data_IF_361683704150
#
_entry.id   IF_361683704150
#
_cell.length_a   1.000
_cell.length_b   1.000
_cell.length_c   1.000
_cell.angle_alpha   90.00
_cell.angle_beta   90.00
_cell.angle_gamma   90.00
#
_symmetry.space_group_name_H-M   'P 1'
#
loop_
_entity.id
_entity.type
_entity.pdbx_description
1 polymer ?
#
# COMPACT_ATOMS: atom_id res chain seq x y z
N UNK A 1 16.09 38.63 -37.52
CA UNK A 1 14.77 39.24 -36.85
C UNK A 1 14.24 38.35 -36.04
N UNK A 2 13.86 38.14 -34.76
CA UNK A 2 14.04 37.14 -33.43
C UNK A 2 12.04 37.03 -33.41
N UNK A 3 12.16 35.76 -33.11
CA UNK A 3 10.52 35.36 -32.58
C UNK A 3 9.94 34.12 -33.02
N UNK A 4 9.79 32.81 -32.10
CA UNK A 4 9.62 32.61 -30.37
C UNK A 4 9.04 31.54 -30.34
N UNK A 5 9.88 30.84 -29.56
CA UNK A 5 9.42 29.66 -28.89
C UNK A 5 8.36 29.61 -28.45
N UNK A 6 7.27 28.65 -29.13
CA UNK A 6 6.37 28.09 -28.61
C UNK A 6 6.18 27.49 -27.47
N UNK A 7 6.50 27.33 -26.05
CA UNK A 7 6.42 26.60 -24.87
C UNK A 7 4.97 26.13 -24.98
N UNK A 8 4.55 24.78 -25.14
CA UNK A 8 3.30 24.36 -25.02
C UNK A 8 3.41 23.72 -23.08
N UNK A 9 2.62 24.23 -22.43
CA UNK A 9 2.71 23.87 -20.95
C UNK A 9 1.26 22.49 -20.80
N UNK A 10 2.80 21.88 -20.16
CA UNK A 10 2.15 20.54 -19.96
C UNK A 10 0.99 20.71 -19.26
N UNK A 11 -0.05 19.88 -19.89
CA UNK A 11 -1.52 19.27 -19.55
C UNK A 11 -1.55 18.08 -18.59
N UNK A 12 -1.67 18.11 -17.40
CA UNK A 12 -1.30 17.20 -16.42
C UNK A 12 -3.03 16.26 -17.01
N UNK A 13 -3.23 14.86 -17.07
CA UNK A 13 -4.07 14.06 -16.88
C UNK A 13 -5.17 14.98 -15.86
N UNK A 14 -6.24 14.95 -16.29
CA UNK A 14 -6.91 15.29 -15.31
C UNK A 14 -7.95 13.32 -15.20
N UNK A 15 -7.76 13.16 -13.54
CA UNK A 15 -8.18 12.33 -13.38
C UNK A 15 -9.78 12.44 -13.34
N UNK A 16 -10.58 11.13 -13.65
CA UNK A 16 -12.05 10.85 -13.56
C UNK A 16 -12.53 11.35 -11.83
N UNK A 17 -13.54 12.60 -11.68
CA UNK A 17 -13.72 13.20 -10.40
C UNK A 17 -14.83 11.80 -9.50
N UNK A 18 -14.37 11.23 -8.94
CA UNK A 18 -14.76 10.42 -8.29
C UNK A 18 -14.54 11.11 -6.69
N UNK A 19 -15.68 11.57 -6.33
CA UNK A 19 -16.44 12.40 -5.47
C UNK A 19 -16.35 11.49 -4.06
N UNK A 20 -14.69 11.27 -4.35
CA UNK A 20 -14.39 10.95 -3.04
C UNK A 20 -14.84 11.65 -1.53
N UNK A 21 -15.69 11.18 -1.41
CA UNK A 21 -16.48 12.65 -0.25
C UNK A 21 -15.27 12.27 1.26
N UNK A 22 -14.20 13.22 1.29
CA UNK A 22 -13.26 13.89 2.09
C UNK A 22 -14.16 13.69 3.40
N UNK A 23 -13.70 12.47 3.81
CA UNK A 23 -14.63 12.52 5.27
C UNK A 23 -13.70 13.13 6.02
N UNK A 24 -13.79 14.79 6.09
CA UNK A 24 -13.27 15.69 7.33
C UNK A 24 -12.96 14.91 8.35
N UNK A 25 -11.47 14.91 8.91
CA UNK A 25 -11.64 14.00 9.99
C UNK A 25 -12.31 14.76 11.26
N UNK A 26 -13.48 14.85 11.65
CA UNK A 26 -14.38 15.19 12.60
C UNK A 26 -13.95 15.79 13.91
N UNK A 27 -12.90 16.96 13.43
CA UNK A 27 -12.49 17.45 14.02
C UNK A 27 -12.70 17.46 15.79
N UNK A 28 -12.34 17.18 16.77
CA UNK A 28 -12.70 17.05 18.15
C UNK A 28 -13.68 18.04 18.39
N UNK A 29 -15.24 17.61 18.54
CA UNK A 29 -15.95 18.76 18.56
C UNK A 29 -15.87 19.54 20.39
N UNK A 30 -14.93 20.66 20.14
CA UNK A 30 -14.76 20.91 21.50
C UNK A 30 -15.80 21.06 22.72
N UNK A 31 -15.60 20.15 23.64
CA UNK A 31 -16.96 20.22 24.60
C UNK A 31 -16.82 21.89 24.71
N UNK A 32 -17.96 21.92 23.96
CA UNK A 32 -19.19 23.50 24.18
C UNK A 32 -18.97 24.07 25.63
N UNK A 33 -18.88 23.13 26.60
CA UNK A 33 -19.41 23.02 28.23
C UNK A 33 -18.46 23.80 28.47
N UNK A 34 -17.18 23.92 27.92
CA UNK A 34 -15.75 25.23 28.43
C UNK A 34 -16.02 26.63 27.96
N UNK A 35 -16.85 26.74 26.64
CA UNK A 35 -17.18 27.60 25.87
C UNK A 35 -17.71 28.85 26.88
N UNK A 36 -17.55 29.25 27.72
CA UNK A 36 -18.11 29.96 29.34
C UNK A 36 -16.85 29.85 30.06
N UNK A 37 -15.83 29.31 30.22
CA UNK A 37 -14.60 29.73 30.95
C UNK A 37 -13.84 30.69 30.26
N UNK A 38 -13.66 31.26 31.10
CA UNK A 38 -12.25 32.66 30.56
C UNK A 38 -11.13 31.53 30.82
N UNK A 39 -10.85 31.60 29.43
CA UNK A 39 -9.39 30.86 29.28
C UNK A 39 -8.05 31.61 29.64
N UNK A 40 -8.19 32.79 30.48
CA UNK A 40 -7.06 33.46 30.94
C UNK A 40 -7.59 33.19 32.23
N UNK A 41 -6.27 32.76 32.89
CA UNK A 41 -6.17 33.16 34.70
C UNK A 41 -5.84 34.49 34.82
N UNK A 42 -6.77 35.18 35.37
CA UNK A 42 -5.61 35.83 36.16
C UNK A 42 -4.57 36.15 37.38
N UNK A 43 -4.08 37.20 37.36
CA UNK A 43 -2.58 37.43 37.98
C UNK A 43 -2.85 36.57 39.65
N UNK A 44 -3.67 37.35 40.15
CA UNK A 44 -4.80 36.42 41.80
C UNK A 44 -4.66 34.80 41.78
N UNK A 45 -4.78 34.16 40.77
CA UNK A 45 -5.12 33.36 40.12
C UNK A 45 -3.63 31.96 40.09
N UNK A 46 -3.23 33.14 39.08
CA UNK A 46 -1.44 32.13 38.63
C UNK A 46 -0.94 31.91 39.93
N UNK A 47 -0.84 33.11 41.22
CA UNK A 47 -0.20 33.16 41.87
C UNK A 47 -0.52 31.98 43.19
N UNK A 48 -1.36 31.38 43.23
CA UNK A 48 -2.09 30.49 44.07
C UNK A 48 -1.36 29.03 43.69
N UNK A 49 -1.18 28.24 45.03
CA UNK A 49 -0.34 27.56 44.63
C UNK A 49 -0.87 26.82 44.41
N UNK A 50 -2.25 25.92 44.47
CA UNK A 50 -3.44 24.94 43.96
C UNK A 50 -3.36 25.39 41.97
N UNK A 51 -3.34 25.95 41.75
CA UNK A 51 -3.03 26.15 39.97
C UNK A 51 -1.96 25.99 39.76
N UNK A 52 -1.25 26.74 40.21
CA UNK A 52 0.86 25.89 39.74
C UNK A 52 0.84 24.82 39.86
N UNK A 53 0.08 23.84 40.75
CA UNK A 53 0.64 22.24 41.01
C UNK A 53 0.02 21.46 40.04
N UNK A 54 -1.72 22.25 39.66
CA UNK A 54 -2.57 21.76 38.70
C UNK A 54 -1.99 21.89 36.51
N UNK A 55 -1.08 22.90 36.89
CA UNK A 55 -0.58 23.66 35.53
C UNK A 55 0.59 22.45 35.74
N UNK A 56 1.66 22.05 36.64
CA UNK A 56 2.69 21.75 36.74
C UNK A 56 2.18 19.93 36.26
N UNK A 57 1.52 19.62 36.72
CA UNK A 57 0.81 18.21 36.71
C UNK A 57 -0.06 17.73 35.12
N UNK A 58 -0.49 18.81 35.10
CA UNK A 58 -1.17 18.94 33.58
C UNK A 58 -0.13 18.64 32.46
N UNK A 59 0.93 19.83 32.67
CA UNK A 59 2.07 20.07 31.93
C UNK A 59 2.85 18.19 31.43
N UNK A 60 3.28 17.96 32.62
CA UNK A 60 4.12 16.51 32.96
C UNK A 60 3.35 15.36 32.00
N UNK A 61 1.81 15.70 32.73
CA UNK A 61 0.66 14.61 31.79
C UNK A 61 0.94 14.81 30.65
N UNK A 62 1.19 16.24 29.85
CA UNK A 62 0.60 16.53 28.05
C UNK A 62 2.48 15.72 27.91
N UNK A 63 3.26 16.48 28.58
CA UNK A 63 4.59 16.13 27.78
C UNK A 63 5.21 14.41 27.85
N UNK A 64 4.55 13.34 28.72
CA UNK A 64 4.20 12.25 28.77
C UNK A 64 3.39 11.42 27.46
N UNK A 65 2.68 12.23 27.49
CA UNK A 65 1.32 11.50 26.75
C UNK A 65 1.95 12.27 24.85
N UNK A 66 2.89 13.25 24.64
CA UNK A 66 2.95 14.09 23.72
C UNK A 66 4.44 13.07 23.22
N UNK A 67 5.57 12.38 24.19
CA UNK A 67 6.81 11.67 24.05
C UNK A 67 6.05 9.88 23.43
N UNK A 68 4.86 9.47 24.16
CA UNK A 68 3.87 8.17 24.13
C UNK A 68 3.51 7.94 22.42
N UNK A 69 2.75 9.19 22.17
CA UNK A 69 2.33 9.52 20.97
C UNK A 69 3.35 9.76 19.43
N UNK A 70 4.44 10.22 19.62
CA UNK A 70 5.46 10.51 18.61
C UNK A 70 6.26 9.07 18.78
N UNK A 71 6.33 8.11 19.95
CA UNK A 71 7.28 6.70 19.57
C UNK A 71 6.00 5.77 18.86
N UNK A 72 4.72 6.17 19.09
CA UNK A 72 3.80 5.25 18.38
C UNK A 72 3.65 5.43 16.59
N UNK A 73 3.59 7.28 16.85
CA UNK A 73 3.71 7.73 15.55
C UNK A 73 4.64 7.32 14.28
N UNK A 74 5.67 7.46 15.02
CA UNK A 74 7.85 6.87 14.71
C UNK A 74 7.26 5.01 13.81
N UNK A 75 6.51 4.28 15.09
CA UNK A 75 6.61 2.92 14.70
C UNK A 75 5.71 3.05 14.19
N UNK A 76 4.62 3.45 14.14
CA UNK A 76 3.32 3.49 13.29
C UNK A 76 4.31 3.50 11.66
N UNK A 77 4.74 4.60 11.15
CA UNK A 77 5.59 4.83 10.08
C UNK A 77 6.15 4.01 9.76
N UNK A 78 7.23 3.18 10.36
CA UNK A 78 8.24 2.45 10.32
C UNK A 78 7.61 1.02 10.09
N UNK A 79 6.63 0.83 10.51
CA UNK A 79 5.81 -0.41 10.23
C UNK A 79 5.07 -0.21 8.98
N UNK A 80 4.30 1.04 8.86
CA UNK A 80 3.58 1.01 7.22
C UNK A 80 4.25 0.90 5.93
N UNK A 81 5.84 2.00 6.21
CA UNK A 81 6.98 1.67 5.14
C UNK A 81 7.06 -0.20 5.13
N UNK A 82 7.61 -0.71 5.95
CA UNK A 82 7.79 -2.33 5.55
C UNK A 82 6.59 -3.29 5.27
N UNK A 83 5.16 -2.54 5.17
CA UNK A 83 4.31 -3.14 5.07
C UNK A 83 4.16 -2.99 3.42
N UNK A 84 4.38 -1.57 3.39
CA UNK A 84 4.41 -1.29 1.67
C UNK A 84 5.81 -2.01 0.93
N UNK A 85 6.19 -2.34 1.62
CA UNK A 85 8.06 -2.97 0.85
C UNK A 85 7.75 -4.21 0.42
N UNK A 86 7.02 -5.09 1.65
CA UNK A 86 6.81 -6.50 1.71
C UNK A 86 5.73 -6.85 0.41
N UNK A 87 4.72 -6.06 0.77
CA UNK A 87 3.54 -6.05 -0.36
C UNK A 87 3.96 -6.07 -1.76
N UNK A 88 4.59 -5.01 -2.07
CA UNK A 88 5.53 -4.89 -3.49
C UNK A 88 6.10 -6.06 -3.99
N UNK A 89 7.31 -6.49 -2.78
CA UNK A 89 7.99 -7.60 -3.00
C UNK A 89 7.13 -9.38 -3.53
N UNK A 90 5.53 -9.05 -2.76
CA UNK A 90 5.10 -10.17 -2.85
C UNK A 90 4.12 -10.33 -3.87
N UNK A 91 3.91 -9.17 -4.63
CA UNK A 91 2.98 -8.81 -5.63
C UNK A 91 3.81 -9.84 -7.20
N UNK A 92 5.17 -9.80 -7.28
CA UNK A 92 6.01 -9.94 -7.98
C UNK A 92 6.21 -11.40 -7.71
N UNK A 93 6.25 -12.13 -6.67
CA UNK A 93 6.24 -14.06 -6.20
C UNK A 93 5.07 -14.17 -6.71
N UNK A 94 4.06 -13.65 -6.12
CA UNK A 94 3.00 -14.58 -6.37
C UNK A 94 2.59 -14.62 -8.05
N UNK A 95 2.58 -13.57 -9.05
CA UNK A 95 2.58 -13.51 -10.19
C UNK A 95 3.33 -14.61 -11.25
N UNK A 96 4.38 -14.62 -10.59
CA UNK A 96 5.54 -15.51 -11.06
C UNK A 96 5.15 -17.00 -10.50
N UNK A 97 4.83 -17.18 -9.18
CA UNK A 97 3.70 -18.69 -8.36
C UNK A 97 2.74 -18.77 -9.61
N UNK A 98 1.81 -18.14 -9.76
CA UNK A 98 0.48 -18.14 -11.07
C UNK A 98 0.86 -18.52 -12.14
N UNK A 99 1.85 -17.37 -12.34
CA UNK A 99 2.52 -18.22 -13.96
C UNK A 99 3.11 -19.70 -13.60
N UNK A 100 3.95 -20.04 -13.14
CA UNK A 100 4.36 -21.26 -12.94
C UNK A 100 3.28 -22.19 -12.77
N UNK A 101 1.99 -21.75 -12.27
CA UNK A 101 1.57 -23.00 -11.85
C UNK A 101 0.08 -23.53 -13.04
N UNK A 102 0.10 -21.99 -14.10
CA UNK A 102 -0.71 -22.09 -14.75
C UNK A 102 -0.19 -22.67 -15.85
N UNK A 103 1.31 -22.36 -16.47
CA UNK A 103 2.38 -22.59 -17.48
C UNK A 103 1.98 -24.43 -17.51
N UNK A 104 2.23 -24.93 -15.93
CA UNK A 104 2.84 -26.76 -15.36
C UNK A 104 1.06 -27.09 -15.80
N UNK A 105 0.24 -26.37 -14.95
CA UNK A 105 -1.19 -27.51 -15.40
C UNK A 105 -1.15 -27.65 -17.02
N UNK A 106 -1.32 -26.57 -18.21
CA UNK A 106 -1.63 -26.66 -19.21
C UNK A 106 -0.18 -27.48 -20.28
N UNK A 107 0.68 -27.83 -19.88
CA UNK A 107 2.30 -28.51 -20.24
C UNK A 107 1.24 -29.84 -19.73
N UNK A 108 1.20 -29.82 -18.44
CA UNK A 108 0.88 -31.64 -18.10
C UNK A 108 -0.79 -31.89 -19.00
N UNK A 109 -2.05 -31.38 -18.83
CA UNK A 109 -2.82 -31.37 -19.78
C UNK A 109 -2.62 -31.61 -21.51
N UNK A 110 -1.56 -30.84 -22.29
CA UNK A 110 -1.26 -31.20 -23.89
C UNK A 110 -0.45 -32.40 -23.30
N UNK A 111 0.35 -32.47 -22.70
CA UNK A 111 1.46 -33.94 -22.90
C UNK A 111 0.20 -34.89 -22.43
N UNK A 112 -1.18 -35.28 -21.69
CA UNK A 112 -2.22 -36.16 -21.55
C UNK A 112 -2.72 -36.24 -22.65
N UNK A 113 -3.56 -35.37 -23.38
CA UNK A 113 -3.73 -35.15 -24.46
C UNK A 113 -2.71 -35.95 -25.86
N UNK A 114 -1.99 -35.55 -26.05
CA UNK A 114 -0.98 -36.05 -26.53
C UNK A 114 -0.48 -37.88 -26.79
N UNK A 115 -0.75 -37.97 -25.12
CA UNK A 115 -0.27 -39.76 -25.15
C UNK A 115 -1.66 -39.93 -25.55
N UNK A 116 -3.13 -39.90 -25.36
CA UNK A 116 -3.99 -40.59 -25.06
C UNK A 116 -4.61 -40.60 -27.07
N UNK A 117 -4.09 -39.25 -27.70
CA UNK A 117 -4.38 -39.46 -29.00
C UNK A 117 -3.42 -39.93 -30.01
N UNK A 118 -2.35 -40.84 -29.44
CA UNK A 118 -1.15 -40.90 -30.55
C UNK A 118 -1.44 -41.36 -31.88
N UNK A 119 -2.34 -42.27 -32.16
CA UNK A 119 -2.49 -43.27 -32.78
C UNK A 119 -3.93 -42.87 -33.74
N UNK A 120 -4.69 -42.07 -33.20
CA UNK A 120 -5.68 -41.41 -33.79
C UNK A 120 -5.27 -40.22 -34.96
N UNK A 121 -4.60 -39.90 -34.60
CA UNK A 121 -4.11 -38.04 -34.81
C UNK A 121 -2.50 -37.53 -34.81
N UNK A 122 -1.92 -38.81 -35.07
CA UNK A 122 -0.19 -38.05 -34.52
C UNK A 122 0.49 -37.05 -34.81
N UNK A 123 -0.08 -36.24 -36.16
CA UNK A 123 0.70 -34.68 -36.08
C UNK A 123 0.46 -34.09 -34.68
N UNK A 124 -1.40 -33.65 -34.66
CA UNK A 124 -1.39 -33.31 -33.53
C UNK A 124 -1.27 -33.79 -33.02
N UNK A 125 -0.66 -34.70 -32.39
CA UNK A 125 0.00 -35.36 -30.63
C UNK A 125 1.25 -34.82 -30.97
N UNK A 126 2.07 -34.61 -31.86
CA UNK A 126 3.17 -34.29 -32.44
C UNK A 126 3.47 -32.78 -31.52
N UNK A 127 2.37 -31.82 -32.24
CA UNK A 127 1.84 -30.11 -31.85
C UNK A 127 1.91 -30.21 -30.77
N UNK A 128 0.93 -31.02 -29.89
CA UNK A 128 0.49 -30.74 -28.72
C UNK A 128 1.80 -31.15 -27.77
N UNK A 129 2.79 -32.22 -27.86
CA UNK A 129 3.82 -32.35 -27.15
C UNK A 129 4.98 -31.31 -27.55
N UNK A 130 5.26 -30.77 -28.46
CA UNK A 130 5.83 -29.38 -28.38
C UNK A 130 5.67 -28.29 -27.75
N UNK A 131 4.17 -28.19 -27.74
CA UNK A 131 3.51 -27.35 -27.13
C UNK A 131 3.68 -27.60 -25.63
N UNK A 132 3.30 -28.30 -25.49
CA UNK A 132 3.65 -28.37 -23.58
C UNK A 132 5.08 -28.60 -23.49
N UNK A 133 5.40 -29.17 -24.02
CA UNK A 133 7.01 -29.70 -23.89
C UNK A 133 8.21 -27.85 -23.55
N UNK A 134 7.46 -26.72 -24.31
CA UNK A 134 7.58 -25.46 -24.56
C UNK A 134 7.39 -24.77 -23.03
N UNK A 135 5.70 -25.16 -22.86
CA UNK A 135 5.37 -24.45 -21.85
C UNK A 135 5.69 -24.80 -20.91
N UNK A 136 6.22 -26.75 -20.21
CA UNK A 136 7.14 -26.63 -18.88
C UNK A 136 8.36 -25.87 -18.83
N UNK A 137 9.31 -25.93 -19.96
CA UNK A 137 10.52 -24.95 -20.30
C UNK A 137 9.89 -23.66 -19.46
N UNK A 138 9.59 -23.29 -20.06
CA UNK A 138 8.94 -21.94 -19.66
C UNK A 138 8.50 -21.61 -18.65
N UNK A 139 7.94 -22.57 -17.79
CA UNK A 139 7.27 -22.87 -16.40
C UNK A 139 8.31 -23.04 -14.93
N UNK A 140 9.53 -23.87 -16.07
CA UNK A 140 11.11 -23.74 -15.12
C UNK A 140 11.37 -22.57 -14.60
N UNK A 141 11.99 -22.01 -16.09
CA UNK A 141 12.62 -20.65 -15.67
C UNK A 141 11.92 -19.22 -15.61
N UNK A 142 10.29 -19.68 -15.38
CA UNK A 142 10.02 -18.62 -14.42
C UNK A 142 9.96 -18.52 -13.28
N UNK A 143 10.02 -19.90 -12.68
CA UNK A 143 10.40 -20.15 -11.62
C UNK A 143 11.62 -19.62 -10.83
N UNK A 144 12.83 -20.29 -11.83
CA UNK A 144 14.40 -19.73 -11.45
C UNK A 144 14.45 -18.75 -11.86
N UNK A 145 14.43 -18.33 -12.45
CA UNK A 145 14.94 -16.30 -12.79
C UNK A 145 14.45 -16.01 -11.20
N UNK A 146 15.44 -15.09 -10.35
CA UNK A 146 15.04 -14.57 -9.10
C UNK A 146 14.29 -13.34 -10.11
N UNK A 147 13.52 -12.72 -8.86
CA UNK A 147 13.04 -11.69 -9.22
C UNK A 147 13.78 -10.34 -8.67
#
# INVERSE_FOLDING_TARGET
MSAGTGQQPDVEPSEPSETITAVTPKGNSGRRSFSNLRRELTDEELTSAAVQRMLLDELERLDRECADLCLIRDRFHTCDKRVGILEERFKSKVSLEIMHVTCFLISGSSLGYAASNWGAQPTVSILALIFGGVLAIAGVVAKVVKP
#
